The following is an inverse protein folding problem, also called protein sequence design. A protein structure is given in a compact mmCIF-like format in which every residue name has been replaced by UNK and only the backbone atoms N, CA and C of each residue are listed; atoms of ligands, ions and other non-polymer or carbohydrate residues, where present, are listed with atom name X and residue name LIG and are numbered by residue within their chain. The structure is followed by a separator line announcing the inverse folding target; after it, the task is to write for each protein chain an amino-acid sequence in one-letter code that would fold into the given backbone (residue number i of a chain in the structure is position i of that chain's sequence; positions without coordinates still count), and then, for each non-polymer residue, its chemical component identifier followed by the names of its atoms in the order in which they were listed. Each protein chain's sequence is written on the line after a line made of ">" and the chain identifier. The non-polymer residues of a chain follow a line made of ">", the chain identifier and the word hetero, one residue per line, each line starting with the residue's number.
data_IF_398902199218
#
_entry.id   IF_398902199218
#
_cell.length_a   1.000
_cell.length_b   1.000
_cell.length_c   1.000
_cell.angle_alpha   90.00
_cell.angle_beta   90.00
_cell.angle_gamma   90.00
#
_symmetry.space_group_name_H-M   'P 1'
#
loop_
_entity.id
_entity.type
_entity.pdbx_description
1 polymer ?
#
# COMPACT_ATOMS: atom_id res chain seq x y z
N UNK A 1 37.30 -42.74 25.27
CA UNK A 1 36.61 -42.27 25.86
C UNK A 1 36.43 -40.97 25.49
N UNK A 2 35.01 -40.69 25.17
CA UNK A 2 33.63 -40.98 25.69
C UNK A 2 32.69 -40.15 24.07
N UNK A 3 31.95 -41.58 23.77
CA UNK A 3 30.64 -41.04 22.73
C UNK A 3 29.53 -41.04 22.95
N UNK A 4 29.04 -40.08 22.99
CA UNK A 4 27.91 -39.26 23.57
C UNK A 4 26.88 -39.38 22.57
N UNK A 5 26.18 -40.41 21.89
CA UNK A 5 24.88 -41.00 21.31
C UNK A 5 23.25 -39.89 21.62
N UNK A 6 23.09 -38.77 21.25
CA UNK A 6 21.83 -38.32 21.10
C UNK A 6 20.50 -38.85 19.83
N UNK A 7 19.80 -39.38 20.01
CA UNK A 7 18.61 -40.61 19.72
C UNK A 7 17.83 -39.31 19.70
N UNK A 8 17.49 -38.78 18.25
CA UNK A 8 16.26 -37.39 17.89
C UNK A 8 14.68 -38.75 17.76
N UNK A 9 13.88 -38.80 18.52
CA UNK A 9 12.60 -39.04 18.85
C UNK A 9 12.24 -38.99 17.31
N UNK A 10 11.65 -39.14 16.36
CA UNK A 10 10.83 -39.20 15.71
C UNK A 10 9.31 -38.78 16.29
N UNK A 11 8.52 -37.11 15.94
CA UNK A 11 6.90 -37.31 16.38
C UNK A 11 6.22 -37.14 15.07
N UNK A 12 5.37 -38.72 14.99
CA UNK A 12 4.66 -38.89 13.82
C UNK A 12 3.20 -37.69 13.55
N UNK A 13 3.16 -36.68 12.82
CA UNK A 13 1.73 -36.07 12.84
C UNK A 13 0.69 -36.80 12.10
N UNK A 14 0.03 -37.38 12.71
CA UNK A 14 -1.47 -37.82 12.18
C UNK A 14 -1.93 -36.48 11.80
N UNK A 15 -2.58 -36.95 10.26
CA UNK A 15 -3.21 -36.28 9.57
C UNK A 15 -4.35 -37.14 9.18
N UNK A 16 -5.88 -35.52 10.05
CA UNK A 16 -6.95 -36.69 10.04
C UNK A 16 -7.78 -35.97 8.65
N UNK A 17 -7.99 -36.68 7.70
CA UNK A 17 -8.81 -36.25 6.75
C UNK A 17 -10.24 -36.59 7.04
N UNK A 18 -11.16 -35.33 7.03
CA UNK A 18 -12.40 -35.22 6.46
C UNK A 18 -12.84 -35.81 5.06
N UNK A 19 -14.06 -36.63 4.92
CA UNK A 19 -14.52 -36.72 3.87
C UNK A 19 -15.44 -35.84 3.22
N UNK A 20 -15.13 -34.93 2.26
CA UNK A 20 -16.29 -34.04 1.04
C UNK A 20 -16.91 -35.17 0.56
N UNK A 21 -18.08 -34.44 0.85
CA UNK A 21 -19.96 -35.32 -0.07
C UNK A 21 -19.69 -34.62 -0.73
N UNK A 22 -20.21 -34.98 -2.31
CA UNK A 22 -20.11 -34.09 -3.19
C UNK A 22 -21.61 -34.15 -3.29
N UNK A 23 -22.38 -32.69 -3.81
CA UNK A 23 -23.61 -32.60 -4.21
C UNK A 23 -24.03 -32.53 -5.47
N UNK A 24 -24.80 -33.32 -5.89
CA UNK A 24 -25.48 -33.63 -7.45
C UNK A 24 -26.38 -32.91 -7.30
N UNK A 25 -26.20 -31.61 -8.52
CA UNK A 25 -26.83 -30.35 -8.87
C UNK A 25 -27.85 -31.00 -10.02
N UNK A 26 -29.27 -31.24 -9.57
CA UNK A 26 -30.47 -31.57 -10.37
C UNK A 26 -30.81 -30.46 -11.58
N UNK A 27 -31.05 -30.58 -12.52
CA UNK A 27 -31.73 -29.78 -13.24
C UNK A 27 -33.24 -29.45 -13.02
N UNK A 28 -33.40 -27.78 -13.37
CA UNK A 28 -34.43 -27.34 -13.08
C UNK A 28 -35.76 -27.17 -14.66
N UNK A 29 -35.90 -27.47 -14.79
CA UNK A 29 -37.25 -27.55 -16.04
C UNK A 29 -37.76 -26.30 -15.92
N UNK A 30 -37.90 -25.77 -17.07
CA UNK A 30 -38.28 -24.39 -17.47
C UNK A 30 -40.37 -24.65 -17.75
N UNK A 31 -40.88 -24.32 -16.87
CA UNK A 31 -42.04 -24.24 -16.67
C UNK A 31 -42.73 -22.59 -17.67
N UNK A 32 -43.02 -22.69 -18.75
CA UNK A 32 -43.81 -21.87 -19.54
C UNK A 32 -45.54 -21.71 -18.60
N UNK A 33 -45.77 -20.57 -18.05
CA UNK A 33 -46.66 -20.14 -17.54
C UNK A 33 -47.30 -19.46 -18.54
N UNK A 34 -48.32 -19.02 -19.36
CA UNK A 34 -49.16 -18.49 -20.41
C UNK A 34 -50.12 -17.60 -18.73
N UNK A 35 -50.15 -16.38 -19.02
CA UNK A 35 -50.70 -15.40 -17.73
C UNK A 35 -52.23 -15.29 -18.82
N UNK A 36 -53.19 -15.22 -18.20
CA UNK A 36 -54.35 -14.82 -18.28
C UNK A 36 -55.01 -13.37 -18.28
N UNK A 37 -55.70 -12.85 -18.58
CA UNK A 37 -55.63 -11.40 -18.62
C UNK A 37 -56.40 -10.97 -17.70
N UNK A 38 -56.46 -10.04 -16.76
CA UNK A 38 -56.92 -9.62 -15.80
C UNK A 38 -57.34 -8.38 -15.91
N UNK A 39 -58.57 -8.31 -16.09
CA UNK A 39 -59.17 -7.21 -16.36
C UNK A 39 -59.19 -6.12 -14.93
N UNK A 40 -58.43 -5.02 -15.30
CA UNK A 40 -58.46 -3.70 -14.72
C UNK A 40 -59.74 -3.12 -14.48
N UNK A 41 -60.01 -3.06 -12.64
CA UNK A 41 -61.16 -2.11 -12.21
C UNK A 41 -60.56 -0.89 -12.24
N UNK A 42 -61.54 0.52 -12.53
CA UNK A 42 -60.49 1.72 -12.66
C UNK A 42 -60.50 2.52 -10.90
N UNK A 43 -59.39 2.22 -10.61
CA UNK A 43 -58.25 2.75 -9.19
C UNK A 43 -59.11 4.31 -9.39
N UNK A 44 -60.15 4.65 -8.25
CA UNK A 44 -60.50 6.26 -7.82
C UNK A 44 -59.05 6.93 -7.65
N UNK A 45 -58.80 7.90 -8.36
CA UNK A 45 -57.79 8.72 -8.05
C UNK A 45 -57.83 9.18 -7.14
N UNK A 46 -57.51 9.12 -5.80
CA UNK A 46 -57.06 9.76 -5.02
C UNK A 46 -56.12 10.69 -4.91
N UNK A 47 -56.63 12.13 -5.31
CA UNK A 47 -55.69 13.33 -5.89
C UNK A 47 -54.94 13.12 -4.09
N UNK A 48 -53.63 13.23 -4.52
CA UNK A 48 -52.85 13.62 -3.43
C UNK A 48 -52.52 14.82 -3.43
N UNK A 49 -53.33 16.04 -2.30
CA UNK A 49 -52.67 17.00 -2.41
C UNK A 49 -51.79 17.66 -1.55
N UNK A 50 -50.64 17.26 -2.16
CA UNK A 50 -49.43 17.80 -1.68
C UNK A 50 -48.92 19.23 -1.68
N UNK A 51 -48.72 20.12 -0.58
CA UNK A 51 -48.88 21.79 -0.26
C UNK A 51 -46.90 21.73 -0.39
N UNK A 52 -46.19 21.10 -0.63
CA UNK A 52 -44.89 20.68 -1.04
C UNK A 52 -44.81 21.53 -2.03
N UNK A 53 -43.95 22.93 -2.45
CA UNK A 53 -43.27 23.60 -3.17
C UNK A 53 -42.49 22.38 -3.92
N UNK A 54 -42.27 22.77 -5.31
CA UNK A 54 -41.53 21.93 -6.46
C UNK A 54 -40.04 22.44 -5.56
N UNK A 55 -38.91 21.28 -5.06
CA UNK A 55 -37.57 21.60 -4.75
C UNK A 55 -36.97 22.37 -6.05
N UNK A 56 -37.06 23.12 -5.75
CA UNK A 56 -36.13 24.29 -6.80
C UNK A 56 -34.39 23.33 -6.69
N UNK A 57 -34.16 22.63 -6.75
CA UNK A 57 -32.59 22.08 -6.74
C UNK A 57 -32.04 22.69 -8.03
N UNK A 58 -31.38 23.97 -7.68
CA UNK A 58 -30.12 25.24 -8.54
C UNK A 58 -28.99 24.41 -8.64
N UNK A 59 -29.00 23.22 -8.34
CA UNK A 59 -27.60 22.17 -8.28
C UNK A 59 -26.75 22.63 -9.50
N UNK A 60 -26.01 23.21 -9.30
CA UNK A 60 -24.90 23.38 -10.51
C UNK A 60 -25.35 22.57 -11.23
N UNK A 61 -24.97 22.38 -12.75
CA UNK A 61 -25.18 21.33 -13.35
C UNK A 61 -23.45 20.50 -12.82
N UNK A 62 -23.69 19.22 -12.85
CA UNK A 62 -22.45 18.56 -12.60
C UNK A 62 -21.03 19.03 -13.13
N UNK A 63 -20.19 19.29 -12.45
CA UNK A 63 -19.01 19.92 -12.67
C UNK A 63 -18.37 19.25 -13.60
N UNK A 64 -17.90 19.74 -14.93
CA UNK A 64 -17.48 19.53 -16.25
C UNK A 64 -15.92 18.28 -15.61
N UNK A 65 -15.73 17.82 -15.84
CA UNK A 65 -14.34 16.62 -15.45
C UNK A 65 -13.36 17.45 -16.05
N UNK A 66 -12.70 17.97 -14.53
CA UNK A 66 -11.91 19.19 -14.88
C UNK A 66 -10.50 18.01 -15.49
N UNK A 67 -9.74 18.86 -16.10
CA UNK A 67 -8.18 17.81 -16.27
C UNK A 67 -7.32 18.34 -15.55
N UNK A 68 -6.75 17.50 -14.46
CA UNK A 68 -5.45 17.44 -13.70
C UNK A 68 -4.75 18.54 -14.32
N UNK A 69 -4.38 19.53 -13.15
CA UNK A 69 -2.85 20.44 -13.42
C UNK A 69 -1.71 19.36 -13.96
N UNK A 70 -0.95 20.28 -14.89
CA UNK A 70 0.03 20.20 -15.47
C UNK A 70 1.15 19.66 -14.00
N UNK A 71 1.19 19.81 -13.16
CA UNK A 71 2.33 19.05 -12.34
C UNK A 71 1.82 18.03 -11.65
N UNK A 72 0.82 17.46 -11.90
CA UNK A 72 0.19 16.31 -11.88
C UNK A 72 0.68 15.32 -12.91
N UNK A 73 0.41 15.60 -13.90
CA UNK A 73 0.32 15.18 -15.16
C UNK A 73 1.81 14.80 -15.57
N UNK A 74 2.80 16.19 -15.06
CA UNK A 74 4.28 15.30 -15.52
C UNK A 74 4.97 14.32 -14.73
N UNK A 75 4.29 14.59 -13.58
CA UNK A 75 4.65 13.48 -12.28
C UNK A 75 4.04 12.06 -12.77
N UNK A 76 3.04 12.19 -13.32
CA UNK A 76 2.59 10.87 -13.49
C UNK A 76 3.14 10.09 -15.17
N UNK A 77 3.58 11.17 -15.51
CA UNK A 77 4.25 10.74 -17.01
C UNK A 77 5.63 10.06 -16.88
N UNK A 78 6.46 10.93 -15.84
CA UNK A 78 7.77 10.57 -15.34
C UNK A 78 7.62 9.42 -14.89
N UNK A 79 6.98 9.27 -13.80
CA UNK A 79 6.75 7.44 -12.80
C UNK A 79 6.43 6.45 -14.10
N UNK A 80 5.63 6.51 -14.94
CA UNK A 80 5.20 5.87 -16.05
C UNK A 80 5.97 5.25 -17.10
N UNK A 81 6.09 6.46 -18.12
CA UNK A 81 6.77 6.55 -19.06
C UNK A 81 8.08 7.02 -18.78
N UNK A 82 9.17 7.00 -17.88
CA UNK A 82 10.71 7.59 -18.03
C UNK A 82 11.51 6.34 -17.69
N UNK A 83 12.12 5.98 -18.56
CA UNK A 83 13.02 4.64 -17.95
C UNK A 83 14.41 5.54 -17.01
N UNK A 84 15.53 5.25 -16.33
CA UNK A 84 16.18 5.25 -15.22
C UNK A 84 17.47 4.50 -16.20
N UNK A 85 18.33 5.32 -16.87
CA UNK A 85 19.14 4.89 -17.50
C UNK A 85 20.55 5.57 -17.25
N UNK A 86 20.81 5.64 -15.74
CA UNK A 86 21.92 5.68 -15.43
C UNK A 86 22.65 5.07 -14.44
N UNK A 87 23.93 4.45 -14.90
CA UNK A 87 24.17 2.95 -13.79
C UNK A 87 25.07 4.14 -12.47
N UNK A 88 24.84 5.28 -12.55
CA UNK A 88 25.39 5.89 -11.79
C UNK A 88 24.45 6.36 -10.40
N UNK A 89 23.00 6.18 -11.00
CA UNK A 89 21.82 6.50 -10.21
C UNK A 89 21.71 5.10 -9.70
N UNK A 90 21.82 3.91 -10.19
CA UNK A 90 22.11 3.10 -9.51
C UNK A 90 22.78 2.48 -8.42
N UNK A 91 24.13 3.06 -8.86
CA UNK A 91 24.98 2.58 -7.86
C UNK A 91 25.15 3.07 -6.62
N UNK A 92 24.94 4.73 -6.67
CA UNK A 92 24.33 5.93 -5.44
C UNK A 92 22.77 5.22 -4.89
N UNK A 93 22.05 5.10 -5.40
CA UNK A 93 20.50 4.34 -5.00
C UNK A 93 20.55 2.93 -3.88
N UNK A 94 22.19 1.72 -4.65
CA UNK A 94 22.64 1.44 -3.67
C UNK A 94 23.16 1.33 -2.80
N UNK A 95 24.12 2.70 -2.19
CA UNK A 95 24.27 3.06 -1.46
C UNK A 95 23.50 3.55 -0.53
N UNK A 96 22.34 4.63 -0.78
CA UNK A 96 21.27 5.05 -0.14
C UNK A 96 20.63 3.86 0.54
N UNK A 97 20.03 2.81 -0.04
CA UNK A 97 19.36 1.53 0.16
C UNK A 97 19.69 0.86 1.85
N UNK A 98 21.47 0.88 1.65
CA UNK A 98 22.23 -0.01 2.69
C UNK A 98 22.29 1.07 3.83
N UNK A 99 22.28 2.63 3.89
CA UNK A 99 22.55 3.62 4.70
C UNK A 99 21.33 3.62 5.14
N UNK A 100 20.19 3.61 4.47
CA UNK A 100 19.03 4.29 5.21
C UNK A 100 18.54 3.13 6.06
N UNK A 101 18.99 1.86 5.65
CA UNK A 101 18.54 0.70 6.73
C UNK A 101 19.69 0.33 7.73
N UNK A 102 20.85 0.74 7.33
CA UNK A 102 21.40 1.11 9.18
C UNK A 102 21.09 1.99 9.54
N UNK A 103 20.70 3.32 8.97
CA UNK A 103 19.85 4.09 10.27
C UNK A 103 18.69 3.78 10.75
N UNK A 104 17.97 2.90 10.10
CA UNK A 104 16.70 2.42 10.91
C UNK A 104 17.21 1.63 11.94
N UNK A 105 18.20 0.23 11.77
CA UNK A 105 18.63 -0.72 12.44
C UNK A 105 19.29 0.41 13.66
N UNK A 106 20.00 1.86 14.06
CA UNK A 106 20.72 1.88 14.92
C UNK A 106 19.38 2.38 15.85
N UNK A 107 18.21 3.56 15.15
CA UNK A 107 17.13 4.13 15.63
C UNK A 107 15.94 2.62 16.59
N UNK A 108 16.23 1.38 16.29
CA UNK A 108 15.98 0.46 17.11
C UNK A 108 16.91 0.45 18.52
N UNK A 109 17.86 1.09 19.12
CA UNK A 109 18.19 1.24 20.05
C UNK A 109 17.82 1.75 21.29
N UNK A 110 17.09 2.86 20.12
CA UNK A 110 15.69 3.86 21.67
C UNK A 110 14.55 3.58 21.38
N UNK A 111 14.48 3.51 22.60
CA UNK A 111 13.29 3.25 23.23
C UNK A 111 11.59 3.91 23.11
N UNK A 112 12.54 5.50 23.07
CA UNK A 112 11.45 6.34 22.22
C UNK A 112 11.06 6.39 20.66
N UNK A 113 11.80 5.48 19.94
CA UNK A 113 11.81 5.05 18.14
C UNK A 113 10.47 3.78 18.57
N UNK A 114 11.58 3.06 19.41
CA UNK A 114 10.50 1.50 19.42
C UNK A 114 9.18 1.70 19.77
N UNK A 115 8.98 2.61 20.74
CA UNK A 115 7.61 2.57 21.28
C UNK A 115 6.18 2.99 20.53
N UNK A 116 6.52 3.24 19.41
CA UNK A 116 5.87 3.96 18.42
C UNK A 116 5.94 2.62 17.11
N UNK A 117 6.41 1.50 17.36
CA UNK A 117 6.72 0.37 16.03
C UNK A 117 5.56 -0.39 17.01
N UNK A 118 5.12 -1.59 15.83
CA UNK A 118 4.49 -2.80 15.90
C UNK A 118 3.12 -2.37 15.22
N UNK A 119 2.51 -2.94 15.81
CA UNK A 119 0.85 -3.41 14.89
C UNK A 119 0.56 -2.57 16.19
N UNK A 120 -0.60 -1.66 15.65
CA UNK A 120 -1.83 -0.60 16.62
C UNK A 120 -2.71 -1.49 17.70
N UNK A 121 -2.93 -2.62 17.10
CA UNK A 121 -3.77 -3.24 18.45
C UNK A 121 -2.59 -4.94 18.58
N UNK A 122 -1.92 -4.91 19.88
CA UNK A 122 -1.24 -6.49 20.13
C UNK A 122 -2.37 -8.09 19.35
N UNK A 123 -1.33 -8.62 19.14
CA UNK A 123 -2.00 -9.76 18.81
C UNK A 123 -2.17 -9.76 17.18
N UNK A 124 -2.23 -8.91 16.70
CA UNK A 124 -3.01 -8.52 15.01
C UNK A 124 -1.63 -9.88 14.31
N UNK A 125 -2.51 -10.55 13.71
CA UNK A 125 -1.86 -11.45 12.57
C UNK A 125 -2.36 -11.05 10.63
N UNK A 126 -1.23 -10.37 10.18
CA UNK A 126 -1.41 -10.01 8.93
C UNK A 126 -0.75 -11.34 8.22
N UNK A 127 -1.84 -11.55 7.02
CA UNK A 127 -1.10 -12.99 6.10
C UNK A 127 -0.42 -11.85 5.20
N UNK A 128 0.56 -12.94 4.62
CA UNK A 128 1.68 -12.25 3.85
C UNK A 128 1.87 -10.72 3.81
N UNK A 129 1.87 -10.15 5.25
CA UNK A 129 2.02 -8.44 5.23
C UNK A 129 3.45 -8.72 5.06
N UNK A 130 4.16 -6.97 5.06
CA UNK A 130 5.06 -7.03 4.79
C UNK A 130 5.72 -7.28 6.31
N UNK A 131 7.33 -7.37 6.17
CA UNK A 131 8.18 -7.31 7.18
C UNK A 131 8.73 -5.60 7.73
N UNK A 132 9.02 -5.51 9.19
CA UNK A 132 9.85 -4.45 9.24
C UNK A 132 10.87 -4.59 9.93
N UNK A 133 12.26 -4.30 9.04
CA UNK A 133 13.95 -5.04 8.76
C UNK A 133 13.84 -4.57 10.97
N UNK A 134 15.01 -5.46 11.15
CA UNK A 134 15.32 -5.59 12.63
C UNK A 134 14.89 -5.79 13.86
N UNK A 135 13.15 -6.36 13.21
CA UNK A 135 11.56 -6.41 14.13
C UNK A 135 11.06 -7.80 14.12
N UNK A 136 10.37 -8.76 14.45
CA UNK A 136 9.47 -9.69 14.78
C UNK A 136 8.05 -9.65 14.04
N UNK A 137 8.24 -7.88 13.51
CA UNK A 137 6.80 -7.70 13.02
C UNK A 137 6.17 -7.70 11.43
N UNK A 138 5.04 -8.37 11.29
CA UNK A 138 4.40 -8.53 10.26
C UNK A 138 3.24 -7.93 10.21
N UNK A 139 3.24 -6.76 9.39
CA UNK A 139 2.25 -5.50 9.61
C UNK A 139 1.01 -5.38 8.02
N UNK A 140 -0.04 -4.94 8.33
CA UNK A 140 -0.23 -4.40 6.87
C UNK A 140 0.90 -3.41 6.06
N UNK A 141 0.64 -2.53 5.16
CA UNK A 141 1.73 -1.92 4.29
C UNK A 141 1.18 -0.70 4.50
N UNK A 142 0.36 -0.44 5.47
CA UNK A 142 0.45 1.37 5.66
C UNK A 142 0.88 1.33 6.89
N UNK A 143 1.02 0.35 7.89
CA UNK A 143 1.68 0.58 9.39
C UNK A 143 2.76 -0.20 9.26
N UNK A 144 3.47 -1.16 8.08
CA UNK A 144 4.62 -1.47 7.77
C UNK A 144 6.18 0.12 7.76
N UNK A 145 4.78 0.44 6.69
CA UNK A 145 5.47 1.91 6.16
C UNK A 145 6.33 3.29 6.90
N UNK A 146 4.99 3.14 7.87
CA UNK A 146 5.19 4.17 9.39
C UNK A 146 6.26 3.56 9.88
N UNK A 147 6.47 2.18 10.15
CA UNK A 147 7.21 1.72 11.08
C UNK A 147 8.35 1.87 10.67
N UNK A 148 8.66 1.64 9.21
CA UNK A 148 9.76 2.00 8.21
C UNK A 148 10.76 3.09 8.30
N UNK A 149 9.42 4.16 7.64
CA UNK A 149 10.05 5.69 7.75
C UNK A 149 10.12 6.14 9.23
N UNK A 150 9.47 5.92 10.67
CA UNK A 150 9.87 6.30 11.66
C UNK A 150 11.66 5.76 11.79
N UNK A 151 12.08 4.64 11.85
CA UNK A 151 13.31 4.12 12.09
C UNK A 151 14.39 4.78 11.24
N UNK A 152 13.79 4.69 10.15
CA UNK A 152 15.42 5.22 9.18
C UNK A 152 15.58 7.05 9.03
N UNK A 153 14.21 7.62 9.61
CA UNK A 153 14.34 9.33 10.25
C UNK A 153 15.07 9.46 11.27
N UNK A 154 14.81 8.55 12.75
CA UNK A 154 14.44 8.45 14.11
C UNK A 154 15.89 10.02 14.14
N UNK A 155 17.32 8.76 13.98
CA UNK A 155 18.08 9.70 14.30
C UNK A 155 18.93 10.98 13.60
N UNK A 156 17.83 11.27 12.21
CA UNK A 156 18.51 12.17 11.31
C UNK A 156 20.22 11.98 10.67
N UNK A 157 20.46 10.87 10.63
CA UNK A 157 21.56 10.17 9.85
C UNK A 157 21.05 9.79 8.76
N UNK A 158 20.17 9.61 8.02
CA UNK A 158 19.78 9.30 6.42
C UNK A 158 20.14 10.47 5.73
N UNK A 159 20.44 9.76 4.65
CA UNK A 159 20.19 10.92 3.86
C UNK A 159 19.65 12.69 3.52
N UNK A 160 20.45 13.28 2.61
CA UNK A 160 19.65 14.70 2.67
C UNK A 160 20.08 15.82 1.15
N UNK A 161 18.79 16.02 1.55
CA UNK A 161 19.08 16.73 -0.17
C UNK A 161 18.58 18.35 0.07
N UNK A 162 19.82 19.32 -0.45
CA UNK A 162 19.23 20.77 0.23
C UNK A 162 18.86 21.68 -1.08
N UNK A 163 17.93 22.46 -0.66
CA UNK A 163 17.54 23.18 -1.79
C UNK A 163 16.87 24.23 -1.23
N UNK A 164 15.59 25.10 -1.91
CA UNK A 164 14.64 26.01 -1.18
C UNK A 164 14.01 25.27 -0.22
N UNK A 165 13.55 24.01 -0.58
CA UNK A 165 13.11 23.32 0.62
C UNK A 165 14.46 22.33 1.20
N UNK A 166 14.38 22.05 2.16
CA UNK A 166 15.27 20.85 2.45
C UNK A 166 14.55 19.76 3.40
N UNK A 167 14.88 18.49 2.90
CA UNK A 167 14.37 17.16 3.40
C UNK A 167 15.00 15.98 2.82
N UNK A 168 14.64 14.79 2.97
CA UNK A 168 15.52 13.15 3.21
C UNK A 168 14.76 12.44 2.48
N UNK A 169 15.14 12.83 0.54
CA UNK A 169 14.36 11.85 0.12
C UNK A 169 14.31 9.94 0.33
N UNK A 170 15.64 9.90 1.08
CA UNK A 170 15.16 8.08 1.52
C UNK A 170 14.10 7.83 2.50
N UNK A 171 13.44 9.10 3.16
CA UNK A 171 12.16 8.67 3.55
C UNK A 171 10.80 7.87 3.23
N UNK A 172 10.90 8.31 2.05
CA UNK A 172 10.08 7.23 0.66
C UNK A 172 10.36 5.73 0.81
N UNK A 173 11.25 5.56 1.52
CA UNK A 173 11.86 3.89 1.15
C UNK A 173 10.69 3.22 2.71
N UNK A 174 10.36 3.84 2.99
CA UNK A 174 9.18 3.24 4.12
C UNK A 174 8.03 2.59 3.44
N UNK A 175 7.54 3.47 2.63
CA UNK A 175 6.48 3.17 1.74
C UNK A 175 6.42 2.08 0.73
N UNK A 176 8.34 2.52 -0.01
CA UNK A 176 8.24 1.54 -1.29
C UNK A 176 8.44 0.22 -0.72
N UNK A 177 9.37 0.40 0.15
CA UNK A 177 9.67 -1.32 0.41
C UNK A 177 8.84 -1.67 1.08
N UNK A 178 7.86 -1.28 2.19
CA UNK A 178 6.82 -2.10 2.55
C UNK A 178 5.36 -2.51 1.53
N UNK A 179 5.20 -1.82 0.68
CA UNK A 179 4.31 -2.07 -0.64
C UNK A 179 5.04 -3.32 -1.12
N UNK A 180 6.55 -3.50 -1.87
CA UNK A 180 6.96 -3.79 -2.72
C UNK A 180 7.14 -5.39 -2.21
N UNK A 181 7.80 -5.45 -0.93
CA UNK A 181 7.71 -6.39 0.55
C UNK A 181 5.92 -7.25 0.54
N UNK A 182 5.11 -6.79 0.58
CA UNK A 182 3.65 -6.80 0.86
C UNK A 182 3.07 -7.49 -0.64
N UNK A 183 3.56 -7.26 -2.05
CA UNK A 183 2.78 -7.55 -3.52
C UNK A 183 4.03 -8.74 -3.33
N UNK A 184 5.02 -8.64 -3.38
CA UNK A 184 5.90 -10.04 -3.13
C UNK A 184 5.74 -11.39 -2.73
N UNK A 185 5.62 -10.80 -1.35
CA UNK A 185 4.70 -11.91 -0.70
C UNK A 185 3.35 -11.87 -0.72
N UNK A 186 2.16 -11.44 -1.11
CA UNK A 186 1.31 -11.80 -1.57
C UNK A 186 1.25 -12.96 -2.72
N UNK A 187 2.07 -12.46 -3.89
CA UNK A 187 1.65 -13.28 -5.25
C UNK A 187 3.02 -14.28 -5.21
N UNK A 188 4.15 -14.46 -4.29
CA UNK A 188 4.16 -16.44 -3.68
C UNK A 188 3.76 -16.96 -3.57
N UNK A 189 2.61 -16.08 -2.51
CA UNK A 189 1.56 -17.22 -2.04
C UNK A 189 0.65 -17.40 -2.87
N UNK A 190 0.39 -17.21 -4.08
CA UNK A 190 -0.50 -17.71 -4.83
C UNK A 190 -1.06 -16.45 -5.61
N UNK A 191 -1.42 -15.23 -4.63
CA UNK A 191 -2.02 -14.35 -5.31
C UNK A 191 -1.46 -13.21 -6.93
N UNK A 192 -2.02 -12.44 -7.31
CA UNK A 192 -2.01 -11.91 -8.12
C UNK A 192 -2.24 -10.42 -8.25
N UNK A 193 -1.96 -9.92 -6.96
CA UNK A 193 -1.32 -7.97 -6.82
C UNK A 193 -0.24 -7.80 -8.09
N UNK A 194 -0.85 -6.84 -8.82
CA UNK A 194 -0.03 -5.93 -9.95
C UNK A 194 0.48 -7.12 -11.45
N UNK A 195 -0.23 -7.78 -11.54
CA UNK A 195 -0.28 -8.56 -12.46
C UNK A 195 0.84 -10.01 -12.07
N UNK A 196 0.56 -10.32 -10.82
CA UNK A 196 1.32 -11.19 -10.48
C UNK A 196 3.08 -10.89 -10.40
N UNK A 197 3.13 -9.77 -10.34
CA UNK A 197 4.65 -9.54 -10.36
C UNK A 197 5.39 -9.78 -8.74
N UNK A 198 6.74 -10.38 -9.27
CA UNK A 198 7.69 -10.40 -7.92
C UNK A 198 8.45 -9.09 -8.06
N UNK A 199 8.29 -8.62 -7.03
CA UNK A 199 9.46 -7.10 -7.12
C UNK A 199 10.85 -7.66 -6.93
N UNK A 200 11.34 -6.98 -7.35
CA UNK A 200 13.02 -7.26 -7.32
C UNK A 200 13.67 -5.92 -6.75
N UNK A 201 14.89 -6.49 -6.03
CA UNK A 201 15.17 -5.15 -5.38
C UNK A 201 15.58 -4.19 -6.63
N UNK A 202 16.61 -4.44 -7.70
CA UNK A 202 16.11 -2.99 -8.32
C UNK A 202 15.08 -2.07 -8.53
N UNK A 203 14.05 -2.75 -8.74
CA UNK A 203 12.86 -1.98 -9.06
C UNK A 203 12.67 -1.22 -7.76
N UNK A 204 13.05 -1.97 -6.66
CA UNK A 204 13.08 -0.94 -5.16
C UNK A 204 13.78 0.28 -5.53
N UNK A 205 15.13 0.18 -6.00
CA UNK A 205 16.17 1.07 -6.25
C UNK A 205 15.76 1.89 -7.71
N UNK A 206 14.95 1.53 -8.06
CA UNK A 206 14.63 2.79 -9.25
C UNK A 206 13.36 3.13 -8.61
N UNK A 207 12.49 2.83 -7.90
CA UNK A 207 11.61 3.41 -6.99
C UNK A 207 11.68 4.69 -6.14
N UNK A 208 13.17 4.43 -5.35
CA UNK A 208 13.83 5.36 -4.65
C UNK A 208 14.38 6.33 -5.99
N UNK A 209 15.19 6.06 -6.98
CA UNK A 209 15.33 6.92 -7.60
C UNK A 209 14.36 8.11 -7.89
N UNK A 210 13.16 7.51 -8.68
CA UNK A 210 12.13 8.21 -9.16
C UNK A 210 11.43 8.94 -7.88
N UNK A 211 11.35 8.74 -6.68
CA UNK A 211 11.13 9.41 -5.62
C UNK A 211 12.04 10.50 -5.09
N UNK A 212 13.15 10.42 -5.31
CA UNK A 212 14.26 11.05 -5.03
C UNK A 212 14.10 12.67 -6.09
N UNK A 213 13.93 12.17 -7.40
CA UNK A 213 13.41 12.68 -8.21
C UNK A 213 12.17 13.63 -7.95
N UNK A 214 10.98 13.46 -7.94
CA UNK A 214 9.87 14.03 -7.74
C UNK A 214 10.07 15.18 -6.58
N UNK A 215 10.80 14.72 -5.48
CA UNK A 215 10.83 15.14 -4.46
C UNK A 215 11.93 16.21 -4.27
N UNK A 216 12.75 16.28 -4.89
CA UNK A 216 14.25 16.77 -4.96
C UNK A 216 14.10 17.83 -5.95
N UNK A 217 13.28 18.01 -7.46
CA UNK A 217 12.91 18.48 -8.10
C UNK A 217 11.87 19.85 -7.51
N UNK A 218 11.01 19.24 -7.17
CA UNK A 218 9.96 20.04 -6.31
C UNK A 218 10.34 20.97 -5.33
N UNK A 219 11.58 20.34 -4.36
CA UNK A 219 12.28 21.65 -3.57
C UNK A 219 13.14 21.98 -3.90
N UNK A 220 13.69 21.89 -5.38
CA UNK A 220 14.76 22.82 -6.07
C UNK A 220 14.08 24.70 -6.12
N UNK A 221 12.93 24.96 -5.76
CA UNK A 221 12.26 25.98 -6.15
C UNK A 221 11.19 26.35 -5.47
N UNK A 222 10.48 25.37 -4.54
CA UNK A 222 9.94 25.84 -3.50
C UNK A 222 10.24 25.28 -2.38
N UNK A 223 9.84 26.73 -1.77
CA UNK A 223 10.10 26.71 -0.32
C UNK A 223 8.29 26.77 0.08
N UNK A 224 8.08 25.31 1.44
CA UNK A 224 6.96 25.13 1.94
C UNK A 224 7.30 25.59 3.18
N UNK A 225 8.71 25.70 4.06
CA UNK A 225 8.40 26.51 5.28
C UNK A 225 8.35 27.26 5.38
N UNK A 226 8.50 28.28 4.29
CA UNK A 226 8.17 30.20 4.33
C UNK A 226 6.74 30.08 4.31
N UNK A 227 5.63 29.26 3.86
CA UNK A 227 4.20 29.50 3.84
C UNK A 227 3.79 28.30 5.21
N UNK A 228 4.96 28.01 6.52
CA UNK A 228 4.09 27.14 7.14
C UNK A 228 4.18 25.98 7.32
N UNK A 229 4.09 25.33 6.30
CA UNK A 229 4.05 24.01 5.98
C UNK A 229 5.19 23.21 6.17
N UNK A 230 5.31 21.93 6.41
CA UNK A 230 6.43 20.95 6.65
C UNK A 230 6.90 20.80 5.51
N UNK A 231 7.94 20.35 5.15
CA UNK A 231 8.98 19.54 3.85
C UNK A 231 8.03 18.22 3.49
N UNK A 232 7.55 17.51 4.98
CA UNK A 232 6.86 16.04 4.34
C UNK A 232 5.97 16.30 3.67
N UNK A 233 5.23 17.44 3.53
CA UNK A 233 4.69 17.19 1.76
C UNK A 233 5.04 16.51 0.58
N UNK A 234 6.27 16.35 0.27
CA UNK A 234 6.77 15.60 -0.18
C UNK A 234 6.99 14.18 -0.15
N UNK A 235 6.88 13.79 0.84
CA UNK A 235 7.47 12.34 1.14
C UNK A 235 6.28 11.62 1.17
#
# INVERSE_FOLDING_TARGET
>A
MSAINRTLRATSVQSIRLPTRAVRAQGLNRFNFTNPAIRTSPTLRTSSFSTMSKLQSGAPPAPVAREYDPEIKDIASFVHNTPIDSDLAFDTARFVFLDTLGCGLEGLRFKECTKLLGPIVEGTVVPNGPKVPGTPFQLDPVNAAFNIGAMIRWLDYNDCWLAAEWGHPSDNLGAILAVADWISRTNRAGGNLGNGKIITVKEVLEAMIKAHEIQGCLALLNSFNKVGLDHVVLV
#
